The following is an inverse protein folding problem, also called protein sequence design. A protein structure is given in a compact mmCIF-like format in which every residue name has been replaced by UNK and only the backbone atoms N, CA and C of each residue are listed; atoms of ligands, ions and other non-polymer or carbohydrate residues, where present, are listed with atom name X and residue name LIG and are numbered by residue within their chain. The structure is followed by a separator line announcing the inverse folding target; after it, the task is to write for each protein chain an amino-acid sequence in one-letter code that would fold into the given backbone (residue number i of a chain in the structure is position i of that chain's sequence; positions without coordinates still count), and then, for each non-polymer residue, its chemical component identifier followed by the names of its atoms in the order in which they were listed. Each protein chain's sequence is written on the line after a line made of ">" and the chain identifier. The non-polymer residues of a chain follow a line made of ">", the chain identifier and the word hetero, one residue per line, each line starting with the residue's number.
data_IF_268255840339
#
_entry.id   IF_268255840339
#
_cell.length_a   1.000
_cell.length_b   1.000
_cell.length_c   1.000
_cell.angle_alpha   90.00
_cell.angle_beta   90.00
_cell.angle_gamma   90.00
#
_symmetry.space_group_name_H-M   'P 1'
#
loop_
_entity.id
_entity.type
_entity.pdbx_description
1 polymer ?
#
# COMPACT_ATOMS: atom_id res chain seq x y z
N UNK A 1 48.07 9.72 -37.19
CA UNK A 1 47.03 10.56 -36.14
C UNK A 1 46.09 11.40 -36.91
N UNK A 2 44.62 10.95 -36.57
CA UNK A 2 43.48 11.78 -37.60
C UNK A 2 43.36 12.92 -36.48
N UNK A 3 43.59 14.03 -37.21
CA UNK A 3 43.53 15.25 -37.15
C UNK A 3 42.02 15.49 -36.75
N UNK A 4 41.74 15.86 -35.38
CA UNK A 4 40.81 16.62 -34.68
C UNK A 4 40.32 17.64 -35.34
N UNK A 5 38.95 17.00 -36.21
CA UNK A 5 38.77 18.78 -36.56
C UNK A 5 37.56 19.68 -35.75
N UNK A 6 37.73 20.70 -35.96
CA UNK A 6 37.30 21.63 -35.01
C UNK A 6 35.58 21.32 -35.36
N UNK A 7 34.63 22.00 -34.22
CA UNK A 7 33.62 21.67 -33.70
C UNK A 7 32.96 22.76 -34.82
N UNK A 8 31.67 22.13 -35.63
CA UNK A 8 31.43 23.33 -36.29
C UNK A 8 30.22 24.07 -35.79
N UNK A 9 30.44 25.36 -36.17
CA UNK A 9 29.60 26.59 -35.47
C UNK A 9 27.86 26.31 -34.77
N UNK A 10 27.40 25.37 -35.48
CA UNK A 10 25.80 24.64 -34.76
C UNK A 10 26.47 23.88 -33.86
N UNK A 11 27.22 23.05 -33.72
CA UNK A 11 28.01 22.24 -32.58
C UNK A 11 28.17 23.14 -31.54
N UNK A 12 28.87 24.21 -31.73
CA UNK A 12 29.25 24.76 -30.84
C UNK A 12 27.90 25.80 -29.99
N UNK A 13 27.02 25.93 -30.51
CA UNK A 13 26.05 26.87 -30.34
C UNK A 13 25.06 25.70 -29.37
N UNK A 14 24.83 24.79 -29.86
CA UNK A 14 23.99 23.55 -29.66
C UNK A 14 24.39 23.03 -27.85
N UNK A 15 25.91 23.19 -28.21
CA UNK A 15 26.77 22.69 -26.59
C UNK A 15 26.75 24.02 -25.48
N UNK A 16 26.75 25.39 -26.20
CA UNK A 16 26.66 26.75 -25.21
C UNK A 16 25.29 26.52 -24.91
N UNK A 17 24.30 26.13 -25.55
CA UNK A 17 22.55 25.82 -24.97
C UNK A 17 22.58 24.84 -23.95
N UNK A 18 22.91 23.82 -24.34
CA UNK A 18 22.90 23.05 -23.39
C UNK A 18 23.37 22.69 -21.85
N UNK A 19 24.25 23.63 -22.26
CA UNK A 19 25.44 24.15 -20.74
C UNK A 19 24.83 24.76 -20.30
N UNK A 20 23.78 26.12 -21.04
CA UNK A 20 22.49 27.03 -20.14
C UNK A 20 21.74 26.60 -19.28
N UNK A 21 20.88 25.77 -20.38
CA UNK A 21 20.24 24.76 -19.52
C UNK A 21 20.17 23.91 -18.65
N UNK A 22 21.07 22.95 -18.36
CA UNK A 22 21.82 22.24 -17.12
C UNK A 22 22.25 23.13 -15.95
N UNK A 23 23.14 24.20 -16.40
CA UNK A 23 23.07 25.36 -15.45
C UNK A 23 21.90 25.99 -14.76
N UNK A 24 20.62 26.00 -15.50
CA UNK A 24 19.63 26.46 -14.67
C UNK A 24 18.80 25.19 -13.98
N UNK A 25 19.42 23.67 -14.37
CA UNK A 25 19.21 23.15 -13.49
C UNK A 25 18.20 22.22 -14.25
N UNK A 26 17.75 22.60 -15.65
CA UNK A 26 17.30 21.45 -16.26
C UNK A 26 18.01 19.92 -17.24
N UNK A 27 17.27 19.66 -17.29
CA UNK A 27 17.12 17.64 -17.34
C UNK A 27 17.00 17.80 -19.25
N UNK A 28 17.23 17.50 -19.99
CA UNK A 28 16.92 17.07 -21.62
C UNK A 28 16.37 15.83 -21.03
N UNK A 29 14.77 15.33 -21.81
CA UNK A 29 14.15 14.03 -21.95
C UNK A 29 13.33 14.45 -23.18
N UNK A 30 13.42 13.02 -23.76
CA UNK A 30 13.56 12.34 -24.80
C UNK A 30 12.16 11.92 -25.15
N UNK A 31 11.00 12.25 -25.87
CA UNK A 31 9.31 11.76 -25.61
C UNK A 31 9.26 11.39 -26.86
N UNK A 32 8.31 10.37 -27.52
CA UNK A 32 7.74 10.09 -28.87
C UNK A 32 6.27 10.45 -28.71
N UNK A 33 5.27 11.22 -29.48
CA UNK A 33 4.32 11.53 -29.28
C UNK A 33 3.67 11.51 -30.85
N UNK A 34 2.28 11.74 -30.75
CA UNK A 34 1.31 12.11 -31.99
C UNK A 34 1.67 13.31 -32.46
N UNK A 35 1.77 13.50 -33.87
CA UNK A 35 2.26 14.98 -34.65
C UNK A 35 1.10 15.89 -33.92
N UNK A 36 -0.22 15.96 -33.66
CA UNK A 36 -1.09 16.59 -33.23
C UNK A 36 -1.07 17.17 -31.81
N UNK A 37 -0.20 16.32 -30.99
CA UNK A 37 -0.09 17.17 -29.54
C UNK A 37 1.17 18.07 -29.24
N UNK A 38 1.95 18.22 -30.43
CA UNK A 38 2.98 18.62 -30.44
C UNK A 38 3.06 20.20 -29.77
N UNK A 39 1.70 21.43 -30.08
CA UNK A 39 1.77 22.44 -29.94
C UNK A 39 1.56 22.00 -27.93
N UNK A 40 0.37 21.40 -27.32
CA UNK A 40 0.25 21.01 -26.15
C UNK A 40 1.76 20.57 -25.00
N UNK A 41 2.56 19.19 -26.07
CA UNK A 41 3.41 19.00 -25.03
C UNK A 41 4.40 20.34 -24.90
N UNK A 42 5.14 21.05 -26.19
CA UNK A 42 5.69 23.28 -26.05
C UNK A 42 4.90 23.40 -24.70
N UNK A 43 3.90 23.70 -24.52
CA UNK A 43 3.12 24.45 -23.90
C UNK A 43 3.76 24.07 -22.74
N UNK A 44 3.27 22.59 -21.94
CA UNK A 44 3.37 21.97 -21.16
C UNK A 44 5.26 22.05 -20.46
N UNK A 45 5.66 21.96 -21.53
CA UNK A 45 7.32 21.70 -21.16
C UNK A 45 7.91 23.40 -20.76
N UNK A 46 7.34 24.74 -21.77
CA UNK A 46 8.04 25.59 -21.53
C UNK A 46 7.10 26.50 -19.99
N UNK A 47 5.90 25.45 -19.68
CA UNK A 47 5.82 25.83 -18.39
C UNK A 47 6.47 25.10 -16.78
N UNK A 48 6.85 24.27 -17.41
CA UNK A 48 7.91 23.48 -16.28
C UNK A 48 9.30 24.35 -16.03
N UNK A 49 9.44 24.70 -16.71
CA UNK A 49 10.69 25.89 -16.81
C UNK A 49 10.43 26.60 -15.85
N UNK A 50 9.49 27.43 -15.07
CA UNK A 50 9.18 28.40 -14.47
C UNK A 50 9.11 27.63 -12.90
N UNK A 51 10.06 28.65 -12.15
CA UNK A 51 9.91 27.99 -10.69
C UNK A 51 8.52 28.84 -10.06
N UNK A 52 8.31 27.49 -8.70
CA UNK A 52 7.28 27.57 -8.75
C UNK A 52 5.83 27.29 -9.27
N UNK A 53 6.13 26.70 -10.66
CA UNK A 53 5.00 25.49 -10.91
C UNK A 53 5.00 24.39 -10.38
N UNK A 54 3.91 24.60 -9.64
CA UNK A 54 2.81 23.66 -8.75
C UNK A 54 2.60 22.13 -9.79
N UNK A 55 3.31 21.27 -9.87
CA UNK A 55 3.06 19.91 -10.85
C UNK A 55 1.73 20.26 -11.15
N UNK A 56 1.61 20.73 -12.53
CA UNK A 56 0.21 20.29 -13.12
C UNK A 56 0.02 18.42 -13.08
N UNK A 57 -0.18 17.81 -11.82
CA UNK A 57 -1.09 16.64 -11.41
C UNK A 57 -2.44 17.73 -11.71
N UNK A 58 -3.19 17.12 -12.65
CA UNK A 58 -4.79 17.19 -12.27
C UNK A 58 -5.14 17.06 -10.91
N UNK A 59 -6.19 18.12 -11.00
CA UNK A 59 -6.59 17.97 -9.30
C UNK A 59 -7.34 16.47 -8.89
N UNK A 60 -6.27 15.87 -8.60
CA UNK A 60 -6.38 14.07 -7.54
C UNK A 60 -5.13 14.23 -6.66
N UNK A 61 -4.63 14.69 -6.06
CA UNK A 61 -4.08 14.55 -5.02
C UNK A 61 -4.33 13.65 -4.14
N UNK A 62 -3.54 12.60 -5.10
CA UNK A 62 -3.24 11.45 -4.36
C UNK A 62 -1.93 11.57 -3.39
N UNK A 63 -2.35 12.23 -1.93
CA UNK A 63 -1.25 12.24 -1.40
C UNK A 63 -0.87 10.87 -0.66
N UNK A 64 -0.07 10.10 -0.99
CA UNK A 64 1.06 9.10 -0.57
C UNK A 64 0.39 8.69 1.09
N UNK A 65 -0.70 7.76 1.40
CA UNK A 65 -1.21 7.09 2.37
C UNK A 65 0.51 7.39 3.33
N UNK A 66 0.29 8.17 4.35
CA UNK A 66 1.11 8.26 5.57
C UNK A 66 0.62 7.28 6.29
N UNK A 67 1.30 6.35 7.81
CA UNK A 67 0.65 6.22 8.81
C UNK A 67 -0.09 7.24 10.03
N UNK A 68 0.51 8.40 9.86
CA UNK A 68 -0.05 9.60 10.40
C UNK A 68 -1.36 9.42 9.43
N UNK A 69 -0.97 9.84 8.62
CA UNK A 69 -2.20 10.48 7.37
C UNK A 69 -3.63 9.66 7.21
N UNK A 70 -3.49 8.26 7.39
CA UNK A 70 -4.47 7.45 7.61
C UNK A 70 -4.96 7.56 8.99
N UNK A 71 -4.21 7.87 9.86
CA UNK A 71 -4.78 7.80 11.73
C UNK A 71 -5.42 9.17 11.64
N UNK A 72 -4.80 10.20 11.10
CA UNK A 72 -6.19 11.63 11.07
C UNK A 72 -7.06 11.13 10.05
N UNK A 73 -7.48 10.59 9.06
CA UNK A 73 -8.19 10.48 8.12
C UNK A 73 -9.22 9.73 8.84
N UNK A 74 -8.97 8.66 9.59
CA UNK A 74 -9.56 7.29 10.34
C UNK A 74 -10.32 8.40 11.31
N UNK A 75 -9.43 9.35 12.31
CA UNK A 75 -9.78 10.27 13.46
C UNK A 75 -11.28 10.55 12.97
N UNK A 76 -11.77 11.34 11.67
CA UNK A 76 -12.63 11.77 11.19
C UNK A 76 -14.20 11.47 10.34
N UNK A 77 -13.28 9.71 10.44
CA UNK A 77 -14.69 8.89 9.68
C UNK A 77 -16.19 8.52 10.57
N UNK A 78 -16.79 8.71 10.10
CA UNK A 78 -18.24 7.95 11.13
C UNK A 78 -17.96 6.99 11.84
N UNK A 79 -17.53 6.10 11.10
CA UNK A 79 -17.18 4.80 12.28
C UNK A 79 -16.33 4.86 13.29
N UNK A 80 -15.24 5.87 13.55
CA UNK A 80 -14.27 6.22 15.02
C UNK A 80 -15.28 6.90 15.95
N UNK A 81 -15.77 8.09 14.93
CA UNK A 81 -16.72 9.09 16.10
C UNK A 81 -17.49 8.33 16.60
N UNK A 82 -18.63 7.24 16.05
CA UNK A 82 -19.70 6.45 16.81
C UNK A 82 -18.84 5.20 17.60
N UNK A 83 -17.39 5.27 17.50
CA UNK A 83 -16.88 4.03 18.20
C UNK A 83 -17.47 2.44 17.66
N UNK A 84 -17.19 2.35 16.16
CA UNK A 84 -17.26 1.36 15.41
C UNK A 84 -16.17 0.73 15.26
N UNK A 85 -15.63 1.56 15.34
CA UNK A 85 -13.81 0.92 15.12
C UNK A 85 -13.22 2.08 16.18
N UNK A 86 -12.19 1.32 16.86
CA UNK A 86 -11.21 2.03 18.03
C UNK A 86 -9.84 2.13 17.23
N UNK A 87 -9.04 3.27 17.33
CA UNK A 87 -8.19 2.92 16.96
C UNK A 87 -6.81 3.61 17.65
N UNK A 88 -5.80 3.10 17.64
CA UNK A 88 -4.41 3.06 18.55
C UNK A 88 -3.30 2.77 18.13
N UNK A 89 -2.58 4.30 17.83
CA UNK A 89 -1.25 4.49 17.61
C UNK A 89 0.13 3.25 17.86
N UNK A 90 0.65 2.05 17.97
CA UNK A 90 1.49 1.67 18.06
C UNK A 90 2.91 1.90 18.14
N UNK A 91 3.51 2.62 18.86
CA UNK A 91 4.92 3.08 18.67
C UNK A 91 5.81 1.82 19.05
N UNK A 92 7.12 1.92 17.86
CA UNK A 92 8.18 0.60 17.79
C UNK A 92 9.49 1.23 16.58
N UNK A 93 9.98 -0.03 16.68
CA UNK A 93 10.92 0.41 15.78
C UNK A 93 10.53 0.21 14.33
N UNK A 94 9.38 -0.52 14.35
CA UNK A 94 8.31 -0.69 12.74
C UNK A 94 6.91 -0.21 13.45
N UNK A 95 6.48 0.93 13.41
CA UNK A 95 5.23 1.93 13.77
C UNK A 95 3.87 1.14 12.97
N UNK A 96 3.23 0.97 13.65
CA UNK A 96 1.58 0.60 13.03
C UNK A 96 0.76 1.02 13.98
N UNK A 97 -0.68 0.92 13.09
CA UNK A 97 -2.11 1.49 13.69
C UNK A 97 -2.15 -0.08 13.95
N UNK A 98 -3.17 0.02 15.21
CA UNK A 98 -3.72 -1.03 15.67
C UNK A 98 -5.63 -0.51 15.62
N UNK A 99 -6.49 -1.19 14.63
CA UNK A 99 -7.79 -1.20 14.62
C UNK A 99 -8.65 -2.03 15.38
N UNK A 100 -9.46 -2.30 16.05
CA UNK A 100 -10.32 -2.58 16.86
C UNK A 100 -11.63 -2.77 15.94
N UNK A 101 -12.16 -3.68 15.52
CA UNK A 101 -13.47 -3.28 14.32
C UNK A 101 -14.81 -3.97 15.38
N UNK A 102 -15.51 -3.02 15.70
CA UNK A 102 -16.11 -3.52 16.76
C UNK A 102 -17.61 -4.31 16.50
N UNK A 103 -18.28 -3.81 14.89
CA UNK A 103 -18.82 -4.77 13.97
C UNK A 103 -18.71 -5.99 13.60
N UNK A 104 -17.32 -6.08 13.64
CA UNK A 104 -16.75 -7.58 13.41
C UNK A 104 -16.40 -8.62 14.78
N UNK A 105 -17.24 -8.11 16.11
CA UNK A 105 -17.04 -8.87 16.95
C UNK A 105 -15.51 -8.13 17.67
N UNK A 106 -14.92 -6.79 17.31
CA UNK A 106 -13.87 -6.90 18.20
C UNK A 106 -12.25 -6.95 17.73
N UNK A 107 -12.58 -7.80 16.27
CA UNK A 107 -11.51 -7.76 15.38
C UNK A 107 -10.88 -6.73 15.63
N UNK A 108 -9.03 -7.50 15.90
CA UNK A 108 -8.06 -6.59 15.80
C UNK A 108 -7.30 -6.95 14.37
N UNK A 109 -7.48 -5.88 14.00
CA UNK A 109 -6.44 -5.04 12.29
C UNK A 109 -5.44 -4.16 12.52
N UNK A 110 -4.07 -5.17 12.05
CA UNK A 110 -3.00 -3.75 11.98
C UNK A 110 -3.09 -3.23 10.75
N UNK A 111 -2.24 -2.01 10.89
CA UNK A 111 -2.17 -1.38 9.14
C UNK A 111 -0.63 -1.36 9.68
N UNK A 112 0.20 -1.32 8.70
CA UNK A 112 2.38 -0.88 8.83
C UNK A 112 2.15 -0.44 7.12
N UNK A 113 3.42 0.60 7.48
CA UNK A 113 3.91 0.73 6.35
C UNK A 113 5.00 0.30 5.70
N UNK A 114 5.33 -0.32 4.45
CA UNK A 114 7.02 -1.04 4.18
C UNK A 114 7.02 -0.36 2.70
N UNK A 115 8.35 0.14 2.62
CA UNK A 115 8.36 1.14 1.52
C UNK A 115 7.12 1.45 0.57
N UNK A 116 6.88 1.05 -0.43
CA UNK A 116 5.57 1.78 -1.29
C UNK A 116 4.39 0.97 -0.61
N UNK A 117 4.51 0.05 -0.15
CA UNK A 117 3.21 -0.78 0.37
C UNK A 117 3.01 -0.47 1.99
N UNK A 118 2.02 -0.55 1.70
CA UNK A 118 0.71 -0.93 3.31
C UNK A 118 0.28 -2.35 3.11
N UNK A 119 0.84 -2.98 4.74
CA UNK A 119 0.36 -4.30 5.00
C UNK A 119 -0.81 -4.21 5.98
N UNK A 120 -1.61 -4.43 5.77
CA UNK A 120 -2.81 -5.06 6.71
C UNK A 120 -3.16 -6.16 6.57
N UNK A 121 -3.26 -6.60 7.78
CA UNK A 121 -3.48 -8.11 8.76
C UNK A 121 -3.98 -8.22 9.78
N UNK A 122 -4.69 -9.49 10.10
CA UNK A 122 -5.28 -10.03 11.39
C UNK A 122 -4.71 -11.02 11.71
N UNK A 123 -4.52 -11.47 12.91
CA UNK A 123 -4.53 -12.56 13.63
C UNK A 123 -5.56 -13.44 13.64
N UNK A 124 -5.19 -14.84 13.18
CA UNK A 124 -6.22 -15.69 13.33
C UNK A 124 -6.08 -16.47 14.44
N UNK A 125 -4.89 -17.29 14.67
CA UNK A 125 -4.81 -18.76 15.46
C UNK A 125 -3.18 -19.02 15.23
N UNK A 126 -2.82 -19.11 16.57
CA UNK A 126 -1.67 -20.00 16.70
C UNK A 126 -1.41 -21.12 15.85
N UNK A 127 0.13 -21.53 15.30
CA UNK A 127 0.38 -23.01 14.55
C UNK A 127 -0.53 -24.74 14.96
N UNK A 128 -0.67 -24.05 15.94
CA UNK A 128 -0.25 -25.52 17.54
C UNK A 128 -2.21 -25.57 16.91
N UNK A 129 -2.72 -24.24 17.46
CA UNK A 129 -4.52 -24.79 17.23
C UNK A 129 -4.73 -25.58 15.79
N UNK A 130 -3.88 -25.77 15.00
CA UNK A 130 -4.49 -26.64 13.90
C UNK A 130 -3.99 -28.24 14.06
N UNK A 131 -4.96 -28.88 13.71
CA UNK A 131 -4.22 -30.60 14.29
C UNK A 131 -4.04 -31.22 13.59
N UNK A 132 -4.11 -30.76 11.81
CA UNK A 132 -2.94 -31.02 10.84
C UNK A 132 -2.58 -29.86 10.24
N UNK A 133 -1.55 -29.76 10.50
CA UNK A 133 -0.77 -28.30 9.65
C UNK A 133 -1.01 -28.16 8.49
N UNK A 134 -0.43 -30.03 7.78
CA UNK A 134 0.24 -29.94 6.28
C UNK A 134 -1.51 -30.19 5.49
N UNK A 135 -2.85 -30.98 6.28
CA UNK A 135 -3.61 -30.81 5.11
C UNK A 135 -4.41 -29.38 5.29
N UNK A 136 -4.32 -28.76 6.60
CA UNK A 136 -5.08 -27.10 6.31
C UNK A 136 -4.16 -26.34 5.33
N UNK A 137 -3.17 -26.31 5.37
CA UNK A 137 -2.29 -25.63 4.32
C UNK A 137 -2.10 -26.33 2.92
N UNK A 138 -2.66 -27.17 3.01
CA UNK A 138 -3.03 -27.78 1.34
C UNK A 138 -4.32 -27.40 0.93
N UNK A 139 -5.21 -26.78 1.95
CA UNK A 139 -7.03 -26.39 2.03
C UNK A 139 -6.78 -25.14 1.70
N UNK A 140 -5.94 -24.39 2.43
CA UNK A 140 -5.54 -22.58 2.13
C UNK A 140 -5.48 -22.15 0.60
N UNK A 141 -3.82 -23.56 0.39
CA UNK A 141 -3.65 -22.97 -0.89
C UNK A 141 -4.13 -23.13 -1.83
N UNK A 142 -5.36 -23.91 -2.00
CA UNK A 142 -6.16 -24.44 -2.68
C UNK A 142 -7.55 -23.74 -2.83
N UNK A 143 -8.20 -22.73 -1.89
CA UNK A 143 -8.90 -22.27 -1.60
C UNK A 143 -8.92 -20.90 -1.84
N UNK A 144 -7.33 -20.18 -1.56
CA UNK A 144 -7.34 -18.67 -1.84
C UNK A 144 -7.98 -17.85 -2.33
N UNK A 145 -7.99 -18.50 -3.87
CA UNK A 145 -8.36 -17.61 -5.12
C UNK A 145 -10.08 -17.20 -4.87
N UNK A 146 -10.89 -17.83 -3.59
CA UNK A 146 -12.23 -17.43 -2.63
C UNK A 146 -12.01 -16.20 -2.28
N UNK A 147 -10.99 -15.67 -1.37
CA UNK A 147 -10.88 -14.53 -0.67
C UNK A 147 -10.26 -13.28 -1.08
N UNK A 148 -11.31 -12.45 -1.86
CA UNK A 148 -10.82 -11.64 -2.77
C UNK A 148 -9.59 -10.58 -1.46
N UNK A 149 -8.88 -9.99 -2.07
CA UNK A 149 -7.72 -8.89 -1.64
C UNK A 149 -7.27 -9.30 -0.24
N UNK A 150 -7.24 -10.88 -0.05
CA UNK A 150 -6.63 -11.24 1.04
C UNK A 150 -5.93 -12.58 0.98
N UNK A 151 -5.10 -12.88 1.62
CA UNK A 151 -3.62 -13.50 1.12
C UNK A 151 -3.86 -14.77 2.93
N UNK A 152 -3.29 -15.69 2.67
CA UNK A 152 -3.14 -16.09 4.22
C UNK A 152 -1.90 -16.56 4.00
N UNK A 153 -0.77 -16.36 5.35
CA UNK A 153 0.34 -16.48 5.62
C UNK A 153 0.66 -17.54 7.36
N UNK A 154 2.12 -17.43 7.45
CA UNK A 154 2.42 -17.65 8.67
C UNK A 154 3.61 -16.87 9.20
N UNK A 155 3.27 -16.23 9.78
CA UNK A 155 4.15 -15.13 10.67
C UNK A 155 4.30 -15.30 12.50
N UNK A 156 5.58 -14.74 12.71
CA UNK A 156 5.62 -14.62 14.14
C UNK A 156 5.21 -13.61 15.01
N UNK A 157 4.14 -13.26 15.70
CA UNK A 157 3.72 -12.01 16.68
C UNK A 157 3.75 -12.87 17.68
N UNK A 158 4.63 -11.59 18.75
CA UNK A 158 5.08 -12.14 19.96
C UNK A 158 5.89 -13.03 20.48
N UNK A 159 7.06 -13.81 19.26
CA UNK A 159 7.39 -15.10 19.59
C UNK A 159 6.38 -16.18 19.58
N UNK A 160 4.84 -15.89 18.76
CA UNK A 160 4.67 -16.94 18.55
C UNK A 160 4.01 -17.13 17.33
N UNK A 161 4.49 -18.31 16.45
CA UNK A 161 3.91 -18.79 15.26
C UNK A 161 2.34 -18.94 14.96
N UNK A 162 2.13 -18.42 14.06
CA UNK A 162 0.57 -18.51 14.10
C UNK A 162 0.02 -18.23 12.43
N UNK A 163 -1.27 -18.18 11.86
CA UNK A 163 -1.64 -18.01 10.66
C UNK A 163 -2.42 -16.63 11.09
N UNK A 164 -2.17 -15.76 9.72
CA UNK A 164 -2.43 -14.71 9.56
C UNK A 164 -3.31 -14.43 8.60
N UNK A 165 -4.17 -13.46 8.30
CA UNK A 165 -4.30 -13.20 7.13
C UNK A 165 -4.32 -11.61 6.43
N UNK A 166 -3.90 -11.60 5.63
CA UNK A 166 -3.46 -9.96 5.24
C UNK A 166 -3.61 -9.49 4.02
N UNK A 167 -3.51 -8.36 3.33
CA UNK A 167 -3.19 -7.65 2.07
C UNK A 167 -2.57 -6.50 2.01
N UNK A 168 -1.93 -6.59 0.88
CA UNK A 168 -0.94 -5.96 0.97
C UNK A 168 -1.56 -4.77 -0.80
N UNK A 169 -1.18 -3.49 0.01
CA UNK A 169 -1.77 -2.04 -0.83
C UNK A 169 -0.90 -1.19 -1.52
N UNK A 170 -1.42 -0.76 -2.74
CA UNK A 170 -0.15 0.82 -3.13
C UNK A 170 -0.50 1.77 -2.18
N UNK A 171 0.38 1.99 -1.22
CA UNK A 171 0.80 3.83 -0.59
C UNK A 171 0.25 4.57 -1.38
N UNK A 172 -0.04 4.64 -2.57
CA UNK A 172 -0.84 5.80 -3.89
C UNK A 172 -1.90 5.69 -3.83
N UNK A 173 -2.71 4.97 -3.20
CA UNK A 173 -4.13 4.78 -3.01
C UNK A 173 -4.45 5.73 -2.13
N UNK A 174 -6.37 5.65 -2.78
CA UNK A 174 -6.86 6.68 -1.69
C UNK A 174 -7.05 5.92 -0.46
N UNK A 175 -7.84 6.65 0.75
CA UNK A 175 -7.91 6.09 1.27
C UNK A 175 -9.35 5.46 1.67
N UNK A 176 -10.01 5.80 0.39
CA UNK A 176 -11.19 4.88 0.61
C UNK A 176 -11.10 3.23 0.10
N UNK A 177 -10.33 3.47 -0.24
CA UNK A 177 -9.58 2.31 -0.96
C UNK A 177 -9.35 1.60 -0.08
N UNK A 178 -8.34 1.77 0.77
CA UNK A 178 -7.64 1.18 1.67
C UNK A 178 -8.69 0.67 3.00
N UNK A 179 -9.33 1.77 3.28
CA UNK A 179 -11.07 0.87 3.96
C UNK A 179 -11.80 0.16 3.27
N UNK A 180 -11.96 0.47 2.17
CA UNK A 180 -12.57 -1.13 1.56
C UNK A 180 -12.11 -2.19 1.30
N UNK A 181 -10.77 -2.04 1.12
CA UNK A 181 -9.90 -3.77 1.95
C UNK A 181 -9.90 -3.55 2.93
N UNK A 182 -9.64 -2.66 4.21
CA UNK A 182 -9.66 -3.48 5.77
C UNK A 182 -10.98 -4.26 5.91
N UNK A 183 -12.07 -3.76 5.67
CA UNK A 183 -13.67 -4.50 5.40
C UNK A 183 -13.25 -5.60 4.77
N UNK A 184 -12.72 -5.65 3.42
CA UNK A 184 -13.09 -6.65 2.56
C UNK A 184 -12.14 -7.99 3.60
N UNK A 185 -11.33 -7.13 4.14
CA UNK A 185 -10.46 -8.40 4.64
C UNK A 185 -10.66 -8.60 6.27
N UNK A 186 -11.37 -8.09 7.00
CA UNK A 186 -12.25 -8.35 8.23
C UNK A 186 -13.22 -9.24 7.44
N UNK A 187 -13.98 -8.84 6.60
CA UNK A 187 -14.99 -10.34 5.83
C UNK A 187 -14.59 -11.18 5.99
N UNK A 188 -13.07 -11.49 5.25
CA UNK A 188 -12.91 -12.71 4.92
C UNK A 188 -12.57 -13.40 6.21
N UNK A 189 -12.03 -12.63 7.29
CA UNK A 189 -11.41 -13.39 8.43
C UNK A 189 -12.20 -14.24 9.40
N UNK A 190 -13.81 -13.73 9.36
CA UNK A 190 -14.79 -14.05 9.83
C UNK A 190 -15.08 -15.30 8.84
N UNK A 191 -15.40 -15.06 7.70
CA UNK A 191 -15.63 -16.31 7.13
C UNK A 191 -14.92 -17.20 6.78
N UNK A 192 -13.17 -17.30 6.79
CA UNK A 192 -12.90 -18.09 6.92
C UNK A 192 -12.27 -18.83 8.26
N UNK A 193 -12.31 -17.96 9.45
CA UNK A 193 -12.39 -18.96 10.41
C UNK A 193 -13.79 -19.45 10.93
N UNK A 194 -15.13 -19.24 10.34
CA UNK A 194 -15.81 -20.07 10.16
C UNK A 194 -15.88 -21.39 9.35
N UNK A 195 -15.51 -21.24 8.57
CA UNK A 195 -15.57 -21.94 7.31
C UNK A 195 -14.40 -23.26 7.82
N UNK A 196 -13.00 -23.05 8.65
CA UNK A 196 -11.76 -23.50 8.68
C UNK A 196 -12.07 -23.89 10.15
N UNK A 197 -12.95 -24.28 11.30
CA UNK A 197 -13.32 -24.73 12.54
C UNK A 197 -13.07 -26.14 12.72
N UNK A 198 -13.30 -26.89 11.77
CA UNK A 198 -12.82 -27.78 11.74
C UNK A 198 -11.34 -28.74 11.70
N UNK A 199 -10.85 -27.86 11.11
CA UNK A 199 -9.13 -27.98 11.22
C UNK A 199 -8.66 -27.72 12.56
N UNK A 200 -9.34 -27.04 13.57
CA UNK A 200 -8.77 -26.54 14.91
C UNK A 200 -9.09 -27.97 15.78
N UNK A 201 -7.88 -27.98 16.81
CA UNK A 201 -8.37 -28.59 17.91
C UNK A 201 -9.35 -28.06 18.32
N UNK A 202 -9.98 -29.22 19.67
CA UNK A 202 -11.00 -28.65 20.09
C UNK A 202 -11.15 -27.79 21.47
N UNK A 203 -9.39 -27.71 21.90
CA UNK A 203 -9.16 -26.96 23.34
C UNK A 203 -9.39 -25.18 23.02
N UNK A 204 -9.12 -24.97 21.52
CA UNK A 204 -8.90 -23.27 20.63
C UNK A 204 -10.53 -23.23 20.42
N UNK A 205 -11.62 -24.13 20.44
CA UNK A 205 -13.00 -23.83 20.53
C UNK A 205 -13.86 -23.53 21.35
N UNK A 206 -13.28 -24.07 22.23
CA UNK A 206 -13.80 -23.78 23.91
C UNK A 206 -13.60 -22.46 24.24
N UNK A 207 -12.75 -21.52 24.06
CA UNK A 207 -11.93 -20.56 24.45
C UNK A 207 -12.95 -19.14 24.13
N UNK A 208 -13.72 -19.74 22.58
CA UNK A 208 -14.76 -18.75 21.99
C UNK A 208 -15.87 -17.88 22.69
N UNK A 209 -16.32 -18.83 23.43
CA UNK A 209 -17.91 -18.92 24.26
C UNK A 209 -17.93 -18.24 25.78
N UNK A 210 -16.88 -18.21 25.90
CA UNK A 210 -17.09 -17.30 27.48
C UNK A 210 -17.11 -15.53 27.65
#
# INVERSE_FOLDING_TARGET
>A
MKARTAPSPSTLHQRAYRERMRSAGLVKKDVWILPEYTAELAAIEKSMRAPGRASSRSSQGDAVLTLVGIHEALSQTRAVIEGLIAVEWLEGADPSLHLVMHEYGGLSVFIAKSGEHLIVEAWLWPLDAVADAARFNAHVLTTHKLLPLSTVGIDVVAGVPGYIMFGTLDANSRFETLMFEVETLADNVINASEAWLEYLRPEFLAGAAA
#
